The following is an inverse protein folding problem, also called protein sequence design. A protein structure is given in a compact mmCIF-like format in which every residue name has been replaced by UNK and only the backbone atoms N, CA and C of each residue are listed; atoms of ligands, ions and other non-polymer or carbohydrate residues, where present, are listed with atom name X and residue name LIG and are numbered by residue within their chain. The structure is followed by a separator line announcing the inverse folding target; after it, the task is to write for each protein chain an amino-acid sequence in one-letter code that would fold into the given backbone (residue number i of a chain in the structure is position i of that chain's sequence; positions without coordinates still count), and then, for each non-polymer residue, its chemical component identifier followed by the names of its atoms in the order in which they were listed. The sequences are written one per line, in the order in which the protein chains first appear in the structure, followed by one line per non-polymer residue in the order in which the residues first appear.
data_IF_229765788643
#
_entry.id   IF_229765788643
#
_cell.length_a   1.000
_cell.length_b   1.000
_cell.length_c   1.000
_cell.angle_alpha   90.00
_cell.angle_beta   90.00
_cell.angle_gamma   90.00
#
_symmetry.space_group_name_H-M   'P 1'
#
loop_
_entity.id
_entity.type
_entity.pdbx_description
1 polymer ?
#
# COMPACT_ATOMS: atom_id res chain seq x y z
N UNK A 1 30.65 6.37 19.23
CA UNK A 1 29.15 6.97 19.22
C UNK A 1 28.84 7.83 18.34
N UNK A 2 28.62 7.68 17.26
CA UNK A 2 28.30 8.39 16.29
C UNK A 2 26.89 8.64 15.45
N UNK A 3 26.37 10.10 15.89
CA UNK A 3 24.52 10.25 15.78
C UNK A 3 24.94 11.22 14.34
N UNK A 4 24.17 10.68 13.11
CA UNK A 4 23.62 11.17 12.59
C UNK A 4 22.17 11.61 12.30
N UNK A 5 21.78 12.98 12.91
CA UNK A 5 20.74 13.27 12.57
C UNK A 5 20.48 14.67 12.63
N UNK A 6 21.26 15.43 11.19
CA UNK A 6 20.88 16.85 10.86
C UNK A 6 20.04 17.19 10.28
N UNK A 7 18.60 17.33 10.93
CA UNK A 7 17.48 17.68 10.20
C UNK A 7 17.56 19.09 10.04
N UNK A 8 17.52 19.89 9.00
CA UNK A 8 17.63 21.35 9.04
C UNK A 8 16.95 22.40 9.68
N UNK A 9 17.73 23.32 9.58
CA UNK A 9 17.75 24.65 10.14
C UNK A 9 17.33 25.90 9.79
N UNK A 10 16.60 26.99 9.48
CA UNK A 10 16.54 27.96 9.32
C UNK A 10 15.86 28.67 7.99
N UNK A 11 14.84 29.19 7.70
CA UNK A 11 14.13 30.00 7.08
C UNK A 11 14.27 31.65 8.19
N UNK A 12 15.26 32.47 7.73
CA UNK A 12 15.35 33.66 8.11
C UNK A 12 13.66 34.51 7.69
N UNK A 13 13.46 35.26 8.78
CA UNK A 13 13.00 36.67 8.94
C UNK A 13 13.37 37.49 8.39
N UNK A 14 13.09 38.45 7.66
CA UNK A 14 13.43 39.52 8.09
C UNK A 14 12.87 40.78 7.57
N UNK A 15 11.91 41.52 8.09
CA UNK A 15 11.29 42.72 8.00
C UNK A 15 12.12 43.80 7.58
N UNK A 16 12.59 44.86 6.84
CA UNK A 16 12.52 45.99 7.10
C UNK A 16 12.07 47.19 5.99
N UNK A 17 11.50 48.09 6.57
CA UNK A 17 10.90 49.07 5.93
C UNK A 17 12.22 50.06 6.27
N UNK A 18 12.37 51.32 5.59
CA UNK A 18 11.34 52.58 5.53
C UNK A 18 11.60 53.32 3.89
N UNK A 19 10.91 54.24 3.86
CA UNK A 19 10.94 55.88 3.52
C UNK A 19 10.27 56.41 1.91
N UNK A 20 9.75 57.01 2.27
CA UNK A 20 9.17 58.59 1.47
C UNK A 20 9.68 58.71 -0.42
N UNK A 21 8.63 59.18 -0.93
CA UNK A 21 8.37 59.91 -1.75
C UNK A 21 6.86 60.70 -2.32
N UNK A 22 6.75 61.56 -1.48
CA UNK A 22 5.44 62.28 -1.87
C UNK A 22 5.52 62.78 -3.50
N UNK A 23 4.49 63.11 -4.06
CA UNK A 23 3.99 63.74 -5.05
C UNK A 23 2.61 64.25 -5.55
N UNK A 24 1.94 64.97 -4.64
CA UNK A 24 0.55 65.01 -5.37
C UNK A 24 0.78 66.92 -6.29
N UNK A 25 0.23 67.44 -6.74
CA UNK A 25 -1.27 68.16 -6.50
C UNK A 25 -2.37 67.96 -8.27
N UNK A 26 -2.85 67.86 -8.40
CA UNK A 26 -4.37 69.03 -7.92
C UNK A 26 -6.09 69.10 -8.65
N UNK A 27 -6.70 69.83 -8.07
CA UNK A 27 -7.95 69.79 -8.08
C UNK A 27 -8.43 69.44 -9.98
N UNK A 28 -9.76 68.84 -9.57
CA UNK A 28 -10.87 69.26 -9.03
C UNK A 28 -12.49 68.95 -9.36
N UNK A 29 -13.80 69.22 -8.51
CA UNK A 29 -14.68 68.82 -8.96
C UNK A 29 -15.90 68.98 -9.79
N UNK A 30 -16.76 67.21 -9.72
CA UNK A 30 -18.40 67.64 -9.36
C UNK A 30 -18.64 67.84 -10.60
N UNK A 31 -19.97 66.63 -10.97
CA UNK A 31 -21.05 66.75 -11.50
C UNK A 31 -21.49 66.35 -13.03
N UNK A 32 -22.26 64.95 -13.26
CA UNK A 32 -23.14 64.90 -13.77
C UNK A 32 -23.44 63.30 -14.29
N UNK A 33 -24.72 62.84 -13.72
CA UNK A 33 -25.20 61.55 -14.54
C UNK A 33 -25.92 61.18 -15.40
N UNK A 34 -26.81 60.20 -15.96
CA UNK A 34 -26.49 58.69 -15.58
C UNK A 34 -26.56 58.12 -17.31
N UNK A 35 -26.82 56.97 -17.89
CA UNK A 35 -26.70 55.87 -17.53
C UNK A 35 -26.27 54.52 -18.36
N UNK A 36 -26.25 53.25 -17.69
CA UNK A 36 -26.11 51.94 -19.09
C UNK A 36 -24.63 51.62 -19.58
N UNK A 37 -24.21 51.00 -19.46
CA UNK A 37 -23.81 49.27 -20.00
C UNK A 37 -23.79 48.24 -19.28
N UNK A 38 -24.11 46.74 -19.85
CA UNK A 38 -24.61 45.93 -19.31
C UNK A 38 -23.24 44.85 -19.17
N UNK A 39 -23.94 44.15 -17.50
CA UNK A 39 -22.99 43.40 -17.18
C UNK A 39 -22.23 42.09 -17.78
N UNK A 40 -21.26 41.72 -18.20
CA UNK A 40 -20.37 40.66 -18.86
C UNK A 40 -20.85 39.94 -17.40
N UNK A 41 -21.43 38.14 -18.12
CA UNK A 41 -20.99 37.27 -17.17
C UNK A 41 -19.75 36.97 -16.81
N UNK A 42 -19.49 36.76 -15.49
CA UNK A 42 -18.24 36.27 -15.67
C UNK A 42 -17.88 35.20 -15.55
N UNK A 43 -17.41 34.82 -16.87
CA UNK A 43 -16.90 33.22 -17.09
C UNK A 43 -15.68 32.91 -15.92
N UNK A 44 -16.57 31.16 -15.58
CA UNK A 44 -15.67 30.80 -14.53
C UNK A 44 -14.31 30.16 -14.79
N UNK A 45 -13.30 30.33 -14.15
CA UNK A 45 -11.92 30.09 -14.70
C UNK A 45 -11.55 29.31 -14.97
N UNK A 46 -11.75 28.61 -16.53
CA UNK A 46 -11.49 27.47 -17.00
C UNK A 46 -9.90 26.96 -16.34
N UNK A 47 -10.28 25.92 -15.48
CA UNK A 47 -8.75 25.23 -15.08
C UNK A 47 -8.54 24.57 -16.21
N UNK A 48 -7.31 25.00 -16.56
CA UNK A 48 -6.44 24.51 -17.97
C UNK A 48 -6.48 23.22 -17.40
N UNK A 49 -7.02 22.39 -18.30
CA UNK A 49 -7.21 20.83 -18.54
C UNK A 49 -5.00 20.78 -19.14
N UNK A 50 -4.47 20.95 -18.06
CA UNK A 50 -2.99 20.64 -18.44
C UNK A 50 -3.22 19.16 -18.97
N UNK A 51 -2.58 19.04 -20.40
CA UNK A 51 -2.83 17.96 -21.17
C UNK A 51 -1.40 17.15 -20.98
N UNK A 52 -1.20 16.89 -19.29
CA UNK A 52 0.05 15.76 -19.35
C UNK A 52 -0.11 14.76 -19.52
N UNK A 53 1.19 14.73 -20.44
CA UNK A 53 1.42 13.41 -21.25
C UNK A 53 1.04 12.20 -20.18
N UNK A 54 0.49 11.31 -20.36
CA UNK A 54 0.46 10.14 -19.68
C UNK A 54 1.50 9.31 -18.86
N UNK A 55 1.79 10.44 -17.60
CA UNK A 55 2.79 10.02 -16.82
C UNK A 55 2.73 8.81 -16.50
N UNK A 56 3.72 7.75 -17.22
CA UNK A 56 3.63 6.26 -16.82
C UNK A 56 4.57 5.90 -15.53
N UNK A 57 3.83 6.72 -14.06
CA UNK A 57 4.90 6.62 -13.05
C UNK A 57 4.42 5.23 -12.55
N UNK A 58 3.11 4.52 -12.69
CA UNK A 58 3.16 3.20 -12.46
C UNK A 58 3.76 2.24 -12.84
N UNK A 59 4.13 2.39 -13.67
CA UNK A 59 4.88 1.25 -14.64
C UNK A 59 6.63 1.08 -14.09
N UNK A 60 6.71 2.22 -13.60
CA UNK A 60 7.93 2.91 -12.60
C UNK A 60 8.16 2.23 -11.54
N UNK A 61 6.97 2.21 -10.62
CA UNK A 61 6.72 1.52 -9.46
C UNK A 61 6.53 -0.15 -9.41
N UNK A 62 5.74 -0.45 -10.54
CA UNK A 62 5.42 -1.89 -10.68
C UNK A 62 6.91 -2.41 -11.16
N UNK A 63 7.45 -1.95 -12.13
CA UNK A 63 9.27 -2.38 -12.74
C UNK A 63 10.44 -2.40 -11.11
N UNK A 64 10.27 -1.01 -10.28
CA UNK A 64 10.85 -1.39 -9.22
C UNK A 64 9.99 -2.57 -8.74
N UNK A 65 9.04 -2.34 -8.24
CA UNK A 65 8.91 -3.87 -7.24
C UNK A 65 9.42 -5.30 -7.80
N UNK A 66 8.75 -5.76 -9.19
CA UNK A 66 9.56 -6.45 -9.96
C UNK A 66 11.11 -6.84 -10.30
N UNK A 67 11.68 -5.40 -9.51
CA UNK A 67 13.22 -5.81 -9.95
C UNK A 67 13.38 -6.35 -8.59
N UNK A 68 12.81 -5.59 -7.17
CA UNK A 68 13.18 -5.76 -6.37
C UNK A 68 12.87 -7.54 -6.00
N UNK A 69 11.70 -7.92 -6.25
CA UNK A 69 11.27 -9.27 -5.61
C UNK A 69 11.99 -10.32 -6.96
N UNK A 70 12.46 -10.02 -7.77
CA UNK A 70 13.16 -11.14 -9.30
C UNK A 70 14.80 -10.65 -8.27
N UNK A 71 15.70 -9.91 -7.84
CA UNK A 71 16.31 -9.79 -6.81
C UNK A 71 16.64 -10.73 -5.33
N UNK A 72 15.21 -10.20 -4.78
CA UNK A 72 15.20 -11.79 -3.50
C UNK A 72 15.08 -12.82 -3.67
N UNK A 73 14.32 -13.35 -4.94
CA UNK A 73 14.45 -14.47 -5.41
C UNK A 73 15.64 -14.88 -5.44
N UNK A 74 16.43 -14.27 -6.11
CA UNK A 74 17.68 -14.71 -6.49
C UNK A 74 18.68 -14.54 -5.49
N UNK A 75 19.03 -14.27 -4.75
CA UNK A 75 19.73 -14.33 -3.28
C UNK A 75 18.76 -15.60 -2.21
N UNK A 76 17.48 -15.65 -2.47
CA UNK A 76 17.18 -16.63 -1.84
C UNK A 76 17.71 -18.29 -2.38
N UNK A 77 17.40 -18.52 -3.70
CA UNK A 77 18.01 -19.24 -4.56
C UNK A 77 19.12 -19.96 -4.39
N UNK A 78 20.45 -18.50 -4.49
CA UNK A 78 21.43 -18.41 -3.80
C UNK A 78 21.85 -19.31 -2.73
N UNK A 79 21.30 -18.67 -1.63
CA UNK A 79 21.42 -19.29 0.08
C UNK A 79 20.68 -20.65 -0.22
N UNK A 80 19.62 -21.12 -0.74
CA UNK A 80 18.95 -22.50 -0.90
C UNK A 80 19.66 -23.15 -1.02
N UNK A 81 20.58 -22.98 -2.50
CA UNK A 81 21.45 -24.29 -3.16
C UNK A 81 22.72 -24.09 -2.36
N UNK A 82 23.46 -23.21 -1.89
CA UNK A 82 24.75 -23.63 -0.67
C UNK A 82 23.98 -24.44 -0.08
N UNK A 83 23.04 -24.08 1.06
CA UNK A 83 22.53 -25.40 2.26
C UNK A 83 22.53 -26.77 1.46
N UNK A 84 21.74 -26.50 0.07
CA UNK A 84 21.16 -28.05 -0.55
C UNK A 84 22.86 -28.70 -1.01
N UNK A 85 23.65 -27.97 -1.33
CA UNK A 85 25.68 -28.93 -1.16
C UNK A 85 25.96 -29.27 -0.28
N UNK A 86 25.67 -28.32 0.84
CA UNK A 86 26.25 -29.14 1.81
C UNK A 86 25.25 -30.21 2.87
N UNK A 87 24.33 -30.55 2.51
CA UNK A 87 23.33 -31.46 2.72
C UNK A 87 23.65 -32.87 1.81
N UNK A 88 24.44 -32.68 1.04
CA UNK A 88 24.72 -33.92 0.03
C UNK A 88 26.11 -34.17 0.57
N UNK A 89 25.77 -35.50 1.12
CA UNK A 89 27.27 -36.65 1.48
C UNK A 89 28.02 -36.74 0.51
N UNK A 90 29.18 -36.83 1.06
CA UNK A 90 31.01 -36.74 0.38
C UNK A 90 30.67 -38.64 -0.06
N UNK A 91 31.47 -38.89 -1.23
CA UNK A 91 31.23 -40.24 -0.88
C UNK A 91 32.12 -41.01 -0.49
N UNK A 92 31.14 -42.33 -0.31
CA UNK A 92 31.27 -43.23 1.10
C UNK A 92 30.47 -43.20 2.37
N UNK A 93 30.01 -41.70 2.40
CA UNK A 93 28.84 -41.62 3.45
C UNK A 93 28.00 -42.24 3.39
N UNK A 94 27.29 -43.08 4.05
CA UNK A 94 26.04 -43.76 3.96
C UNK A 94 25.00 -42.45 4.55
N UNK A 95 23.80 -42.44 4.10
CA UNK A 95 22.86 -41.30 3.82
C UNK A 95 22.66 -41.53 5.25
N UNK A 96 22.55 -42.48 6.15
CA UNK A 96 22.12 -42.93 7.50
C UNK A 96 22.59 -42.34 8.85
N UNK A 97 24.27 -41.64 8.62
CA UNK A 97 25.05 -41.28 9.02
C UNK A 97 25.49 -40.07 9.20
N UNK A 98 25.42 -39.15 7.62
CA UNK A 98 25.66 -38.20 7.58
C UNK A 98 24.69 -36.64 7.86
N UNK A 99 25.00 -36.59 9.41
CA UNK A 99 23.80 -35.48 9.92
C UNK A 99 24.93 -34.12 9.56
N UNK A 100 24.25 -33.28 8.62
CA UNK A 100 24.66 -31.76 8.64
C UNK A 100 24.97 -31.12 9.72
N UNK A 101 26.12 -30.41 10.16
CA UNK A 101 26.13 -29.93 11.72
C UNK A 101 25.23 -28.47 11.23
N UNK A 102 24.62 -28.25 11.74
CA UNK A 102 23.65 -27.46 11.58
C UNK A 102 22.70 -26.57 12.93
N UNK A 103 23.05 -25.25 13.03
CA UNK A 103 22.66 -24.48 14.35
C UNK A 103 20.85 -24.57 14.20
N UNK A 104 19.75 -25.01 14.73
CA UNK A 104 18.48 -25.06 14.36
C UNK A 104 17.77 -23.55 15.03
N UNK A 105 18.61 -22.80 15.95
CA UNK A 105 18.38 -21.72 16.10
C UNK A 105 18.78 -20.35 15.03
N UNK A 106 20.09 -20.74 14.78
CA UNK A 106 20.60 -19.72 13.59
C UNK A 106 19.61 -20.16 12.00
N UNK A 107 19.35 -21.48 12.10
CA UNK A 107 18.85 -21.71 10.70
C UNK A 107 17.41 -20.99 10.12
N UNK A 108 16.58 -21.44 11.77
CA UNK A 108 15.44 -21.02 11.97
C UNK A 108 15.25 -19.06 11.71
N UNK A 109 16.29 -18.48 12.31
CA UNK A 109 16.35 -17.41 12.39
C UNK A 109 16.66 -16.91 10.81
N UNK A 110 17.70 -17.35 10.33
CA UNK A 110 18.08 -17.26 8.67
C UNK A 110 16.69 -17.67 8.06
N UNK A 111 15.71 -18.42 8.09
CA UNK A 111 14.65 -18.54 7.34
C UNK A 111 13.76 -18.28 7.25
N UNK A 112 13.40 -17.28 8.57
CA UNK A 112 12.41 -16.30 9.20
C UNK A 112 12.79 -15.13 8.25
N UNK A 113 13.83 -14.64 8.05
CA UNK A 113 14.15 -13.23 7.51
C UNK A 113 14.43 -13.98 5.96
N UNK A 114 14.86 -14.80 5.43
CA UNK A 114 14.67 -15.34 3.78
C UNK A 114 13.18 -15.42 3.07
N UNK A 115 12.31 -15.77 4.50
CA UNK A 115 10.77 -15.90 4.33
C UNK A 115 9.98 -14.47 4.36
N UNK A 116 10.62 -13.57 5.04
CA UNK A 116 9.99 -12.33 5.47
C UNK A 116 9.98 -11.27 4.26
N UNK A 117 11.49 -10.90 3.71
CA UNK A 117 11.86 -10.28 2.83
C UNK A 117 11.00 -10.99 1.10
N UNK A 118 10.78 -12.48 0.97
CA UNK A 118 10.22 -13.22 -0.52
C UNK A 118 8.36 -12.84 -0.31
N UNK A 119 8.00 -12.42 1.15
CA UNK A 119 6.84 -12.06 1.29
C UNK A 119 6.25 -10.84 1.30
N UNK A 120 7.45 -10.02 1.59
CA UNK A 120 7.47 -8.59 1.47
C UNK A 120 7.75 -7.71 0.23
N UNK A 121 8.13 -8.38 -0.70
CA UNK A 121 8.44 -8.81 -2.04
C UNK A 121 8.04 -8.98 -2.87
N UNK A 122 6.91 -10.03 -2.53
CA UNK A 122 5.97 -10.64 -3.37
C UNK A 122 4.56 -9.69 -2.68
N UNK A 123 4.29 -9.06 -1.72
CA UNK A 123 2.83 -7.97 -1.31
C UNK A 123 3.41 -6.97 -2.17
N UNK A 124 5.01 -6.23 -2.43
CA UNK A 124 5.21 -4.86 -3.11
C UNK A 124 4.99 -5.26 -4.57
N UNK A 125 5.49 -6.33 -4.95
CA UNK A 125 5.33 -6.14 -6.33
C UNK A 125 4.03 -6.82 -7.12
N UNK A 126 2.87 -7.51 -5.84
CA UNK A 126 1.52 -7.84 -6.20
C UNK A 126 0.60 -6.39 -6.29
N UNK A 127 0.88 -5.28 -4.87
CA UNK A 127 0.52 -4.20 -4.83
C UNK A 127 0.62 -2.95 -6.31
N UNK A 128 2.13 -3.33 -6.49
CA UNK A 128 2.09 -2.26 -7.85
C UNK A 128 2.02 -2.83 -9.19
N UNK A 129 1.57 -4.54 -9.45
CA UNK A 129 1.16 -5.26 -10.35
C UNK A 129 -0.97 -4.48 -10.15
N UNK A 130 -1.26 -4.40 -9.52
CA UNK A 130 -2.63 -4.53 -9.56
C UNK A 130 -2.89 -2.46 -9.64
N UNK A 131 -2.06 -1.93 -9.39
CA UNK A 131 -2.10 -0.54 -9.59
C UNK A 131 -1.65 -0.64 -10.55
N UNK A 132 -0.70 -1.03 -11.79
CA UNK A 132 -0.67 -0.95 -12.82
C UNK A 132 -1.70 -1.68 -14.12
N UNK A 133 -2.69 -3.09 -13.54
CA UNK A 133 -3.77 -3.13 -13.70
C UNK A 133 -4.91 -2.39 -14.03
N UNK A 134 -4.88 -1.55 -12.98
CA UNK A 134 -6.14 -0.63 -12.31
C UNK A 134 -5.85 1.07 -13.61
N UNK A 135 -4.43 0.72 -13.85
CA UNK A 135 -4.18 1.94 -14.15
C UNK A 135 -4.37 3.47 -13.66
N UNK A 136 -3.37 3.06 -12.38
CA UNK A 136 -4.31 4.18 -10.93
C UNK A 136 -2.98 5.37 -10.88
N UNK A 137 -2.78 6.57 -11.49
CA UNK A 137 -1.41 7.47 -11.98
C UNK A 137 -1.05 8.04 -10.62
N UNK A 138 -2.46 8.48 -9.76
CA UNK A 138 -2.56 9.27 -8.56
C UNK A 138 -3.41 8.84 -7.60
N UNK A 139 -3.65 9.53 -6.68
CA UNK A 139 -4.56 9.52 -5.85
C UNK A 139 -5.93 9.98 -6.15
N UNK A 140 -6.12 10.83 -7.53
CA UNK A 140 -7.29 11.19 -7.85
C UNK A 140 -8.33 9.67 -8.45
N UNK A 141 -7.35 8.85 -9.31
CA UNK A 141 -7.53 7.71 -9.61
C UNK A 141 -7.91 6.73 -8.52
N UNK A 142 -6.77 6.69 -7.26
CA UNK A 142 -7.25 6.27 -6.15
C UNK A 142 -8.67 6.19 -5.63
N UNK A 143 -8.81 7.29 -5.43
CA UNK A 143 -10.38 8.02 -5.43
C UNK A 143 -11.68 7.44 -6.05
N UNK A 144 -11.49 7.80 -7.11
CA UNK A 144 -12.30 7.56 -8.06
C UNK A 144 -12.34 5.59 -7.91
N UNK A 145 -11.40 4.80 -8.10
CA UNK A 145 -10.93 3.49 -7.58
C UNK A 145 -12.03 2.83 -6.64
N UNK A 146 -11.75 3.68 -5.39
CA UNK A 146 -12.25 3.61 -4.27
C UNK A 146 -13.84 3.67 -3.82
N UNK A 147 -14.48 5.02 -4.60
CA UNK A 147 -16.03 5.09 -4.87
C UNK A 147 -16.42 3.96 -5.74
N UNK A 148 -16.21 3.91 -6.73
CA UNK A 148 -16.43 2.81 -8.06
C UNK A 148 -16.23 1.33 -7.32
N UNK A 149 -15.27 1.26 -6.34
CA UNK A 149 -15.56 -0.46 -5.31
C UNK A 149 -16.42 -0.02 -4.35
N UNK A 150 -16.31 0.97 -3.74
CA UNK A 150 -17.74 0.94 -2.76
C UNK A 150 -18.96 0.69 -3.61
N UNK A 151 -19.13 1.50 -4.47
CA UNK A 151 -20.67 1.38 -5.52
C UNK A 151 -20.36 0.40 -5.81
N UNK A 152 -19.50 -0.21 -6.47
CA UNK A 152 -19.55 -2.17 -7.09
C UNK A 152 -20.03 -3.00 -6.14
N UNK A 153 -19.59 -2.96 -4.97
CA UNK A 153 -19.67 -3.77 -3.74
C UNK A 153 -21.08 -3.45 -3.11
N UNK A 154 -21.48 -2.55 -2.76
CA UNK A 154 -22.44 -2.08 -1.87
C UNK A 154 -24.21 -1.92 -2.91
N UNK A 155 -23.67 -1.80 -4.27
CA UNK A 155 -24.70 -1.93 -4.97
C UNK A 155 -25.78 -3.09 -5.41
N UNK A 156 -25.66 -4.38 -4.88
CA UNK A 156 -26.43 -4.90 -5.25
C UNK A 156 -26.02 -6.53 -4.19
N UNK A 157 -24.56 -6.73 -3.36
CA UNK A 157 -25.08 -7.84 -2.64
C UNK A 157 -25.46 -7.38 -0.87
N UNK A 158 -26.38 -7.89 -0.65
CA UNK A 158 -26.82 -7.96 1.32
C UNK A 158 -25.32 -8.46 1.35
N UNK A 159 -25.54 -7.90 2.64
CA UNK A 159 -24.15 -7.99 3.53
C UNK A 159 -24.01 -9.90 3.68
N UNK A 160 -25.14 -10.53 3.86
CA UNK A 160 -25.14 -12.20 3.75
C UNK A 160 -24.88 -12.73 2.12
N UNK A 161 -24.91 -12.14 1.56
CA UNK A 161 -24.15 -12.63 0.20
C UNK A 161 -23.14 -12.85 0.47
N UNK A 162 -21.94 -11.24 0.83
CA UNK A 162 -20.51 -10.87 1.11
C UNK A 162 -19.92 -12.38 2.12
N UNK A 163 -20.80 -12.59 3.21
CA UNK A 163 -20.49 -13.29 3.92
C UNK A 163 -20.43 -14.73 3.50
N UNK A 164 -21.36 -15.14 2.64
CA UNK A 164 -21.10 -16.58 2.31
C UNK A 164 -20.28 -16.47 0.97
N UNK A 165 -19.93 -15.74 0.24
CA UNK A 165 -18.85 -15.94 -0.46
C UNK A 165 -17.52 -15.99 -0.08
N UNK A 166 -16.91 -14.69 0.97
CA UNK A 166 -16.11 -15.32 2.13
C UNK A 166 -15.74 -16.63 2.96
N UNK A 167 -16.84 -16.71 3.23
CA UNK A 167 -16.91 -18.65 3.93
C UNK A 167 -16.12 -19.66 2.99
N UNK A 168 -16.87 -19.48 1.31
CA UNK A 168 -16.28 -20.27 0.50
C UNK A 168 -15.14 -19.87 0.18
N UNK A 169 -14.58 -18.69 0.49
CA UNK A 169 -13.54 -18.41 -0.04
C UNK A 169 -12.63 -18.85 0.54
N UNK A 170 -12.39 -18.48 2.10
CA UNK A 170 -11.88 -19.31 3.72
C UNK A 170 -11.79 -20.70 3.02
N UNK A 171 -13.07 -21.49 3.12
CA UNK A 171 -13.45 -23.00 2.90
C UNK A 171 -12.31 -23.25 1.58
N UNK A 172 -12.29 -22.66 0.73
CA UNK A 172 -11.15 -23.36 -0.84
C UNK A 172 -9.79 -22.61 -0.28
N UNK A 173 -9.23 -21.82 1.06
CA UNK A 173 -7.96 -21.88 1.22
C UNK A 173 -7.38 -22.35 2.00
N UNK A 174 -8.38 -22.67 3.35
CA UNK A 174 -7.89 -23.21 4.21
C UNK A 174 -8.37 -24.81 3.91
N UNK A 175 -9.06 -24.95 3.25
CA UNK A 175 -9.72 -26.32 3.27
C UNK A 175 -10.87 -26.77 4.63
N UNK A 176 -11.88 -27.75 3.92
CA UNK A 176 -13.19 -28.38 4.44
C UNK A 176 -12.57 -28.62 5.93
N UNK A 177 -11.07 -29.01 6.50
CA UNK A 177 -11.11 -29.52 7.77
C UNK A 177 -10.61 -27.93 8.77
N UNK A 178 -10.56 -27.24 8.41
CA UNK A 178 -10.69 -25.81 9.29
C UNK A 178 -11.90 -25.72 9.65
N UNK A 179 -12.94 -25.80 8.66
CA UNK A 179 -14.58 -25.22 8.92
C UNK A 179 -14.88 -26.37 9.36
N UNK A 180 -14.72 -27.79 9.69
CA UNK A 180 -15.79 -28.81 10.55
C UNK A 180 -14.52 -28.70 11.79
N UNK A 181 -13.39 -28.15 12.46
CA UNK A 181 -12.99 -27.50 13.57
C UNK A 181 -13.43 -26.54 14.22
N UNK A 182 -14.23 -25.39 13.10
CA UNK A 182 -14.87 -24.23 13.48
C UNK A 182 -16.26 -24.81 14.49
N UNK A 183 -16.67 -25.14 13.20
CA UNK A 183 -18.12 -25.61 14.00
C UNK A 183 -18.47 -26.61 15.18
N UNK A 184 -17.22 -27.29 15.35
CA UNK A 184 -17.03 -28.33 16.33
C UNK A 184 -16.68 -27.56 17.61
N UNK A 185 -15.98 -26.59 17.82
CA UNK A 185 -15.73 -25.03 18.89
C UNK A 185 -16.91 -24.19 18.99
N UNK A 186 -17.80 -24.18 17.64
CA UNK A 186 -19.07 -23.50 17.82
C UNK A 186 -19.98 -24.58 18.77
N UNK A 187 -20.54 -25.66 18.27
CA UNK A 187 -21.17 -26.62 19.23
C UNK A 187 -21.04 -26.71 20.56
N UNK A 188 -19.30 -26.93 20.94
CA UNK A 188 -18.68 -27.12 21.97
C UNK A 188 -19.23 -25.89 23.17
N UNK A 189 -19.21 -24.41 22.11
CA UNK A 189 -19.50 -23.30 23.11
C UNK A 189 -20.87 -23.25 23.78
N UNK A 190 -21.62 -23.90 22.39
CA UNK A 190 -23.27 -23.87 22.71
C UNK A 190 -23.90 -24.78 23.78
N UNK A 191 -22.54 -25.41 24.00
CA UNK A 191 -23.16 -27.07 25.02
C UNK A 191 -22.86 -26.42 26.21
N UNK A 192 -21.42 -25.54 26.43
CA UNK A 192 -20.86 -25.18 27.50
C UNK A 192 -21.45 -24.35 27.88
N UNK A 193 -22.32 -23.10 26.89
CA UNK A 193 -23.29 -22.09 28.01
C UNK A 193 -24.54 -22.42 28.08
N UNK A 194 -24.90 -23.50 27.51
CA UNK A 194 -26.16 -24.28 28.25
C UNK A 194 -26.10 -24.58 29.61
N UNK A 195 -25.01 -25.55 29.93
CA UNK A 195 -24.60 -25.76 31.29
C UNK A 195 -24.02 -25.02 32.03
N UNK A 196 -23.93 -23.60 32.24
CA UNK A 196 -23.70 -22.51 33.16
C UNK A 196 -25.02 -21.69 33.81
N UNK A 197 -26.12 -22.15 32.23
CA UNK A 197 -26.84 -21.40 32.19
C UNK A 197 -28.31 -22.25 33.64
N UNK A 198 -28.03 -23.32 33.69
CA UNK A 198 -28.71 -24.58 34.44
C UNK A 198 -28.20 -24.92 36.00
N UNK A 199 -27.59 -24.02 36.57
CA UNK A 199 -27.33 -23.53 37.96
C UNK A 199 -27.85 -22.57 39.10
#
# INVERSE_FOLDING_TARGET
MLSYFGWGSSSKSDSDAPTQAQKTPELDQNASAPPSSPQTPAQPPQIAQQSASPDRTNLKLFAGGMAFFALSVYITRRANIRKRLACIPPYYSSSIYFQPNVNGAMEAFEALNLATINVISFSMMATGGIMCALNVNGLEDMRRLMRGSLEGVAAGKSDEQLEKDVAEWVSSVLGDRFDKQLEKEKAKKRVAGQSEETD
#
